data_IF_004280689608
#
_entry.id   IF_004280689608
#
_cell.length_a   1.000
_cell.length_b   1.000
_cell.length_c   1.000
_cell.angle_alpha   90.00
_cell.angle_beta   90.00
_cell.angle_gamma   90.00
#
_symmetry.space_group_name_H-M   'P 1'
#
loop_
_entity.id
_entity.type
_entity.pdbx_description
1 polymer ?
#
# COMPACT_ATOMS: atom_id res chain seq x y z
N UNK A 1 -10.73 -37.16 -31.72
CA UNK A 1 -9.67 -36.06 -31.18
C UNK A 1 -9.62 -35.14 -30.88
N UNK A 2 -10.69 -34.27 -30.07
CA UNK A 2 -10.91 -33.20 -29.87
C UNK A 2 -9.85 -31.53 -29.38
N UNK A 3 -9.50 -30.89 -30.44
CA UNK A 3 -8.76 -29.97 -30.04
C UNK A 3 -8.98 -29.31 -28.94
N UNK A 4 -8.35 -28.98 -27.30
CA UNK A 4 -8.68 -28.30 -26.86
C UNK A 4 -8.72 -27.11 -26.99
N UNK A 5 -10.03 -26.17 -27.27
CA UNK A 5 -9.80 -24.67 -27.27
C UNK A 5 -9.61 -23.98 -25.92
N UNK A 6 -8.20 -24.11 -26.17
CA UNK A 6 -7.19 -22.93 -24.43
C UNK A 6 -8.01 -21.65 -24.42
N UNK A 7 -9.11 -21.63 -23.86
CA UNK A 7 -9.79 -20.00 -23.18
C UNK A 7 -8.66 -19.36 -22.87
N UNK A 8 -8.25 -18.28 -23.81
CA UNK A 8 -7.70 -17.17 -23.38
C UNK A 8 -8.69 -16.27 -22.94
N UNK A 9 -9.27 -15.78 -22.20
CA UNK A 9 -9.76 -14.54 -21.64
C UNK A 9 -8.78 -13.43 -21.17
N UNK A 10 -8.51 -12.75 -22.33
CA UNK A 10 -7.86 -11.76 -21.92
C UNK A 10 -8.58 -10.35 -21.12
N UNK A 11 -8.42 -10.53 -19.87
CA UNK A 11 -9.03 -9.67 -19.34
C UNK A 11 -9.02 -8.58 -19.23
N UNK A 12 -10.12 -8.05 -19.55
CA UNK A 12 -10.50 -6.48 -20.34
C UNK A 12 -9.33 -5.75 -19.55
N UNK A 13 -8.97 -5.30 -18.80
CA UNK A 13 -8.49 -4.79 -17.58
C UNK A 13 -7.88 -5.32 -16.75
N UNK A 14 -6.56 -4.67 -16.51
CA UNK A 14 -5.83 -5.67 -14.99
C UNK A 14 -6.38 -5.76 -14.14
N UNK A 15 -6.16 -6.84 -13.16
CA UNK A 15 -6.64 -7.17 -11.47
C UNK A 15 -6.23 -6.08 -10.82
N UNK A 16 -6.76 -5.69 -9.61
CA UNK A 16 -6.76 -4.42 -9.07
C UNK A 16 -7.00 -2.58 -9.77
N UNK A 17 -7.57 -3.40 -11.14
CA UNK A 17 -7.72 -1.70 -11.90
C UNK A 17 -8.83 -0.67 -10.81
N UNK A 18 -8.40 0.49 -11.12
CA UNK A 18 -8.98 1.64 -10.77
C UNK A 18 -9.41 2.57 -11.51
N UNK A 19 -10.04 3.35 -12.22
CA UNK A 19 -10.17 4.20 -13.33
C UNK A 19 -9.77 5.73 -12.41
N UNK A 20 -8.79 6.35 -13.28
CA UNK A 20 -8.49 7.64 -12.76
C UNK A 20 -9.35 8.92 -12.43
N UNK A 21 -9.28 9.02 -10.93
CA UNK A 21 -9.69 10.10 -10.66
C UNK A 21 -11.52 10.13 -10.11
N UNK A 22 -12.13 8.72 -10.80
CA UNK A 22 -13.49 9.42 -11.09
C UNK A 22 -14.15 9.68 -11.54
N UNK A 23 -13.42 10.77 -12.77
CA UNK A 23 -14.08 11.72 -13.65
C UNK A 23 -14.28 10.87 -15.12
N UNK A 24 -13.52 9.44 -15.29
CA UNK A 24 -13.76 8.74 -16.35
C UNK A 24 -15.34 7.54 -15.75
N UNK A 25 -15.88 7.74 -15.26
CA UNK A 25 -17.56 6.98 -14.45
C UNK A 25 -18.57 7.86 -14.71
N UNK A 26 -19.45 7.21 -15.84
CA UNK A 26 -20.67 7.84 -15.46
C UNK A 26 -22.04 7.03 -14.74
N UNK A 27 -22.87 7.31 -13.98
CA UNK A 27 -23.43 6.17 -13.32
C UNK A 27 -24.87 6.75 -13.99
N UNK A 28 -25.45 5.44 -14.54
CA UNK A 28 -26.82 5.99 -15.13
C UNK A 28 -27.90 4.86 -14.37
N UNK A 29 -29.33 5.44 -14.52
CA UNK A 29 -30.23 4.41 -13.99
C UNK A 29 -30.28 3.70 -15.38
N UNK A 30 -30.57 2.48 -15.21
CA UNK A 30 -31.23 1.13 -16.08
C UNK A 30 -32.34 0.64 -15.75
N UNK A 31 -33.10 0.05 -16.60
CA UNK A 31 -34.40 -0.46 -16.38
C UNK A 31 -34.70 -1.58 -17.38
N UNK A 32 -33.65 -2.18 -18.17
CA UNK A 32 -33.59 -3.29 -19.22
C UNK A 32 -32.61 -4.47 -18.75
N UNK A 33 -32.66 -5.30 -19.18
CA UNK A 33 -31.99 -6.65 -18.94
C UNK A 33 -30.12 -6.59 -18.73
N UNK A 34 -29.64 -6.64 -17.73
CA UNK A 34 -28.18 -6.23 -17.92
C UNK A 34 -27.75 -7.71 -18.50
N UNK A 35 -27.55 -8.08 -19.64
CA UNK A 35 -27.09 -8.39 -20.36
C UNK A 35 -25.99 -7.84 -21.72
N UNK A 36 -24.94 -8.53 -21.66
CA UNK A 36 -23.87 -7.88 -22.98
C UNK A 36 -24.67 -7.06 -24.04
N UNK A 37 -25.66 -7.94 -24.76
CA UNK A 37 -26.88 -7.47 -25.73
C UNK A 37 -27.60 -6.42 -25.49
N UNK A 38 -28.31 -6.21 -24.80
CA UNK A 38 -29.00 -5.65 -24.09
C UNK A 38 -28.13 -4.38 -23.74
N UNK A 39 -27.47 -4.10 -22.94
CA UNK A 39 -26.50 -3.11 -22.81
C UNK A 39 -25.81 -2.49 -23.80
N UNK A 40 -25.38 -2.85 -24.66
CA UNK A 40 -24.76 -2.48 -26.22
C UNK A 40 -26.24 -1.97 -26.97
N UNK A 41 -27.34 -2.89 -27.07
CA UNK A 41 -28.37 -1.85 -27.44
C UNK A 41 -28.76 -0.95 -27.09
N UNK A 42 -28.79 -0.60 -25.50
CA UNK A 42 -28.73 0.36 -24.74
C UNK A 42 -27.92 1.60 -25.39
N UNK A 43 -26.48 1.55 -25.32
CA UNK A 43 -25.62 2.20 -25.16
C UNK A 43 -24.80 2.87 -26.41
N UNK A 44 -24.53 1.83 -27.42
CA UNK A 44 -24.45 2.24 -28.89
C UNK A 44 -24.84 3.06 -29.41
N UNK A 45 -24.46 3.95 -30.12
CA UNK A 45 -25.20 5.71 -30.81
C UNK A 45 -25.57 6.28 -29.95
N UNK A 46 -25.54 6.40 -28.29
CA UNK A 46 -25.85 7.67 -27.93
C UNK A 46 -24.43 8.29 -27.55
N UNK A 47 -24.59 9.59 -27.35
CA UNK A 47 -23.45 10.42 -26.53
C UNK A 47 -22.64 10.43 -25.73
N UNK A 48 -21.68 10.26 -25.25
CA UNK A 48 -20.80 10.20 -24.16
C UNK A 48 -19.60 11.45 -24.35
N UNK A 49 -19.89 12.10 -23.10
CA UNK A 49 -18.92 13.00 -22.31
C UNK A 49 -17.37 12.90 -22.92
N UNK A 50 -16.99 13.32 -23.32
CA UNK A 50 -15.35 13.14 -23.27
C UNK A 50 -14.30 12.60 -22.51
N UNK A 51 -14.50 12.75 -21.33
CA UNK A 51 -13.65 11.76 -20.68
C UNK A 51 -14.17 10.62 -20.12
N UNK A 52 -15.52 10.12 -20.47
CA UNK A 52 -16.28 8.97 -19.67
C UNK A 52 -16.02 7.49 -20.59
N UNK A 53 -15.20 7.03 -20.11
CA UNK A 53 -14.68 5.68 -20.11
C UNK A 53 -15.10 4.41 -19.92
N UNK A 54 -15.82 4.52 -18.96
CA UNK A 54 -16.84 3.78 -18.11
C UNK A 54 -17.88 4.14 -17.82
N UNK A 55 -19.25 3.28 -17.67
CA UNK A 55 -20.60 3.58 -17.30
C UNK A 55 -21.33 2.49 -16.83
N UNK A 56 -21.30 2.66 -15.39
CA UNK A 56 -22.34 1.90 -14.53
C UNK A 56 -23.68 2.14 -14.67
N UNK A 57 -24.42 0.96 -14.88
CA UNK A 57 -25.70 0.89 -14.99
C UNK A 57 -26.47 0.53 -14.15
N UNK A 58 -26.92 1.00 -13.45
CA UNK A 58 -27.76 0.73 -12.01
C UNK A 58 -29.14 0.62 -11.91
N UNK A 59 -29.53 -0.74 -11.51
CA UNK A 59 -30.82 -0.97 -11.36
C UNK A 59 -31.34 -1.48 -9.98
N UNK A 60 -31.74 -0.48 -8.99
CA UNK A 60 -32.14 -0.63 -7.83
C UNK A 60 -30.71 -1.12 -7.07
N UNK A 61 -30.33 -2.75 -6.56
CA UNK A 61 -29.50 -2.82 -6.28
C UNK A 61 -28.50 -3.43 -7.18
N UNK A 62 -29.00 -3.28 -8.15
CA UNK A 62 -28.06 -4.05 -9.10
C UNK A 62 -27.05 -3.52 -9.86
N UNK A 63 -25.90 -3.61 -10.65
CA UNK A 63 -25.00 -3.44 -11.19
C UNK A 63 -24.60 -3.77 -12.70
N UNK A 64 -24.14 -3.07 -13.68
CA UNK A 64 -23.38 -3.50 -14.14
C UNK A 64 -22.10 -2.37 -15.23
N UNK A 65 -21.01 -2.86 -15.36
CA UNK A 65 -20.13 -1.91 -15.91
C UNK A 65 -19.66 -2.17 -17.42
N UNK A 66 -19.85 -1.69 -17.93
CA UNK A 66 -19.20 -1.54 -19.33
C UNK A 66 -18.50 -0.27 -19.88
N UNK A 67 -16.83 -0.64 -20.56
CA UNK A 67 -16.52 0.13 -21.00
C UNK A 67 -16.57 0.71 -22.54
N UNK A 68 -16.59 2.04 -22.85
CA UNK A 68 -17.42 3.02 -24.16
C UNK A 68 -15.72 2.77 -24.59
N UNK A 69 -16.35 2.96 -26.37
CA UNK A 69 -14.98 3.76 -27.10
C UNK A 69 -16.22 4.63 -28.12
N UNK A 70 -15.14 5.42 -27.99
CA UNK A 70 -15.89 6.40 -29.13
C UNK A 70 -14.78 6.96 -30.09
N UNK A 71 -15.78 7.61 -31.72
CA UNK A 71 -14.23 7.96 -32.96
C UNK A 71 -13.04 8.66 -32.49
N UNK A 72 -13.40 9.85 -31.51
CA UNK A 72 -12.53 10.57 -31.25
C UNK A 72 -12.63 10.96 -29.41
N UNK A 73 -11.61 11.91 -28.72
CA UNK A 73 -11.82 12.51 -27.75
C UNK A 73 -11.18 14.20 -27.75
N UNK A 74 -11.26 14.68 -28.85
CA UNK A 74 -11.33 16.00 -28.95
C UNK A 74 -12.93 16.88 -28.53
N UNK A 75 -13.90 16.02 -29.30
CA UNK A 75 -15.29 16.49 -29.63
C UNK A 75 -15.49 16.41 -27.78
N UNK A 76 -16.70 17.31 -27.76
CA UNK A 76 -17.20 17.39 -25.77
C UNK A 76 -18.02 16.26 -26.06
N UNK A 77 -19.08 15.48 -27.01
CA UNK A 77 -19.21 14.58 -26.91
C UNK A 77 -19.50 14.14 -28.14
N UNK A 78 -19.20 12.78 -28.06
CA UNK A 78 -18.96 11.96 -29.34
C UNK A 78 -20.26 10.57 -29.03
N UNK A 79 -20.39 10.25 -30.34
CA UNK A 79 -21.18 8.36 -30.25
C UNK A 79 -20.53 7.86 -29.67
N UNK A 80 -20.92 6.50 -28.65
CA UNK A 80 -20.63 5.18 -28.41
C UNK A 80 -20.64 4.90 -29.60
N UNK A 81 -19.44 4.29 -30.26
CA UNK A 81 -19.19 3.33 -31.20
C UNK A 81 -19.07 1.69 -30.83
N UNK A 82 -19.05 1.53 -29.75
CA UNK A 82 -19.01 0.17 -29.20
C UNK A 82 -18.60 0.11 -27.44
N UNK A 83 -19.18 -1.68 -27.13
CA UNK A 83 -19.03 -1.25 -25.75
C UNK A 83 -17.53 -2.67 -25.30
N UNK A 84 -17.13 -2.78 -24.49
CA UNK A 84 -16.66 -3.91 -23.97
C UNK A 84 -17.42 -3.71 -22.38
N UNK A 85 -17.44 -5.22 -21.89
CA UNK A 85 -18.19 -5.72 -20.64
C UNK A 85 -17.48 -5.45 -19.46
N UNK A 86 -17.04 -5.03 -18.32
CA UNK A 86 -16.23 -4.65 -17.62
C UNK A 86 -16.47 -6.01 -16.34
N UNK A 87 -18.20 -5.60 -15.85
CA UNK A 87 -18.49 -6.55 -14.52
C UNK A 87 -20.02 -6.78 -15.11
N UNK A 88 -20.91 -7.32 -14.88
CA UNK A 88 -21.98 -7.87 -14.87
C UNK A 88 -22.54 -8.02 -13.32
N UNK A 89 -23.79 -7.92 -12.98
CA UNK A 89 -24.32 -7.68 -11.69
C UNK A 89 -24.15 -9.47 -10.82
N UNK A 90 -23.64 -10.60 -11.45
CA UNK A 90 -23.56 -11.50 -10.26
C UNK A 90 -21.67 -11.47 -9.82
N UNK A 91 -20.98 -9.95 -10.79
CA UNK A 91 -19.73 -10.05 -9.79
C UNK A 91 -19.49 -8.75 -9.26
N UNK A 92 -20.66 -7.46 -9.96
CA UNK A 92 -20.68 -6.42 -9.10
C UNK A 92 -21.30 -6.52 -7.74
N UNK A 93 -21.04 -6.07 -6.75
CA UNK A 93 -21.35 -5.10 -5.14
C UNK A 93 -21.12 -3.90 -5.05
N UNK A 94 -22.25 -3.21 -4.88
CA UNK A 94 -22.38 -1.45 -4.30
C UNK A 94 -22.90 -1.32 -3.35
N UNK A 95 -21.59 -0.26 -3.01
CA UNK A 95 -21.66 0.15 -1.11
C UNK A 95 -21.97 1.68 -1.67
N UNK A 96 -22.58 1.99 -0.24
CA UNK A 96 -23.10 3.49 0.06
C UNK A 96 -22.35 3.81 1.34
N UNK A 97 -21.12 4.03 1.00
CA UNK A 97 -19.90 4.92 2.39
C UNK A 97 -19.48 6.38 1.89
N UNK A 98 -20.46 6.85 2.90
CA UNK A 98 -19.69 8.44 2.59
C UNK A 98 -18.57 8.70 3.09
N UNK A 99 -17.43 8.13 3.82
CA UNK A 99 -16.62 7.65 4.37
C UNK A 99 -15.44 7.76 3.76
N UNK A 100 -15.76 6.80 2.46
CA UNK A 100 -14.64 6.30 1.73
C UNK A 100 -14.41 7.30 0.53
N UNK A 101 -13.48 8.16 0.43
CA UNK A 101 -12.67 8.80 -0.67
C UNK A 101 -12.33 7.90 -1.75
N UNK A 102 -13.11 8.26 -3.27
CA UNK A 102 -13.32 6.86 -3.90
C UNK A 102 -12.13 7.91 -5.33
N UNK A 103 -11.52 8.72 -5.14
CA UNK A 103 -10.10 8.85 -5.91
C UNK A 103 -8.91 8.19 -4.88
N UNK A 104 -9.01 7.53 -3.85
CA UNK A 104 -8.02 6.53 -3.65
C UNK A 104 -8.25 5.42 -3.58
N UNK A 105 -7.20 4.87 -4.61
CA UNK A 105 -7.42 3.51 -5.01
C UNK A 105 -6.82 2.45 -3.60
N UNK A 106 -5.93 2.82 -2.79
CA UNK A 106 -5.43 2.04 -1.09
C UNK A 106 -7.07 2.27 -0.11
N UNK A 107 -7.76 2.90 -0.52
CA UNK A 107 -8.98 3.49 0.52
C UNK A 107 -10.23 2.51 -0.18
N UNK A 108 -10.00 2.18 -1.43
CA UNK A 108 -11.28 1.31 -2.28
C UNK A 108 -10.90 0.14 -1.92
N UNK A 109 -9.83 -0.61 -1.94
CA UNK A 109 -9.56 -1.59 -1.89
C UNK A 109 -9.30 -2.10 -0.24
N UNK A 110 -9.10 -1.23 0.23
CA UNK A 110 -9.17 -1.45 2.04
C UNK A 110 -11.04 -1.86 2.54
N UNK A 111 -12.07 -1.04 1.62
CA UNK A 111 -13.14 -1.31 1.13
C UNK A 111 -13.93 -2.52 0.97
N UNK A 112 -13.43 -3.13 -0.28
CA UNK A 112 -13.42 -4.41 -0.85
C UNK A 112 -13.14 -5.40 0.38
N UNK A 113 -12.01 -5.34 0.85
CA UNK A 113 -11.09 -6.58 2.06
C UNK A 113 -12.73 -6.25 3.32
N UNK A 114 -13.08 -5.28 3.53
CA UNK A 114 -14.01 -4.90 4.40
C UNK A 114 -15.68 -5.62 4.57
N UNK A 115 -15.35 -5.66 2.91
CA UNK A 115 -16.70 -6.34 2.36
C UNK A 115 -16.72 -7.63 2.30
N UNK A 116 -15.17 -8.49 2.38
CA UNK A 116 -14.80 -9.80 1.95
C UNK A 116 -14.29 -10.13 0.27
N UNK A 117 -14.53 -9.10 -0.27
CA UNK A 117 -14.23 -8.79 -2.05
C UNK A 117 -12.88 -9.43 -1.88
N UNK A 118 -12.71 -9.68 -3.44
CA UNK A 118 -11.21 -10.11 -4.17
C UNK A 118 -11.78 -10.33 -5.21
N UNK A 119 -10.33 -11.19 -6.13
CA UNK A 119 -10.15 -11.38 -7.53
C UNK A 119 -11.49 -11.45 -8.04
N UNK A 120 -12.47 -12.20 -7.90
CA UNK A 120 -13.45 -12.21 -8.66
C UNK A 120 -15.23 -11.67 -8.43
N UNK A 121 -14.42 -10.03 -7.79
CA UNK A 121 -15.40 -9.60 -7.46
C UNK A 121 -14.91 -7.94 -8.21
N UNK A 122 -15.92 -6.69 -8.46
CA UNK A 122 -15.69 -5.63 -8.98
C UNK A 122 -16.78 -4.69 -7.84
N UNK A 123 -15.90 -4.17 -6.90
CA UNK A 123 -16.46 -2.92 -6.02
C UNK A 123 -17.08 -1.54 -6.57
N UNK A 124 -18.40 -1.40 -6.58
CA UNK A 124 -18.87 -0.06 -6.63
C UNK A 124 -18.90 0.67 -5.42
N UNK A 125 -18.70 1.77 -5.39
CA UNK A 125 -18.54 3.01 -3.95
C UNK A 125 -19.07 3.78 -4.76
N UNK A 126 -19.92 4.24 -3.99
CA UNK A 126 -20.84 5.59 -3.82
C UNK A 126 -20.23 6.51 -2.83
N UNK A 127 -19.36 7.19 -2.65
CA UNK A 127 -18.36 7.61 -1.50
C UNK A 127 -18.42 9.11 -0.98
N UNK A 128 -17.64 9.74 -0.56
CA UNK A 128 -17.30 11.05 -0.18
C UNK A 128 -17.83 12.39 -1.99
N UNK A 129 -18.10 13.25 -0.96
CA UNK A 129 -18.61 14.19 -2.05
C UNK A 129 -20.05 13.74 -2.91
N UNK A 130 -20.24 12.34 -2.73
CA UNK A 130 -21.33 11.63 -3.84
C UNK A 130 -20.75 11.11 -5.02
N UNK A 131 -19.13 11.00 -5.15
CA UNK A 131 -18.56 10.41 -5.92
C UNK A 131 -18.49 9.04 -6.26
N UNK A 132 -18.39 8.69 -7.54
CA UNK A 132 -18.54 7.26 -7.25
C UNK A 132 -17.54 6.66 -8.35
N UNK A 133 -16.46 5.51 -7.90
CA UNK A 133 -15.72 5.02 -8.49
C UNK A 133 -16.00 3.72 -8.53
N UNK A 134 -15.17 2.48 -9.07
CA UNK A 134 -14.90 1.41 -8.46
C UNK A 134 -13.42 0.76 -8.57
N UNK A 135 -13.56 -0.51 -8.10
CA UNK A 135 -12.22 -1.25 -7.81
C UNK A 135 -12.52 -2.57 -8.70
N UNK A 136 -11.67 -3.08 -9.79
CA UNK A 136 -11.84 -4.41 -10.30
C UNK A 136 -10.83 -5.07 -9.92
N UNK A 137 -11.52 -6.19 -9.89
CA UNK A 137 -10.68 -7.62 -8.91
C UNK A 137 -9.52 -7.03 -8.27
N UNK A 138 -10.21 -6.45 -7.08
CA UNK A 138 -9.02 -6.22 -5.99
C UNK A 138 -7.88 -7.08 -4.98
N UNK A 139 -6.66 -6.56 -5.65
CA UNK A 139 -5.88 -7.29 -5.38
C UNK A 139 -4.14 -6.37 -4.90
N UNK A 140 -4.31 -5.94 -3.60
CA UNK A 140 -3.65 -4.93 -3.80
C UNK A 140 -1.89 -5.27 -3.29
N UNK A 141 -1.14 -4.18 -3.87
CA UNK A 141 0.44 -4.56 -3.75
C UNK A 141 0.18 -4.75 -2.32
N UNK A 142 1.03 -5.90 -1.86
CA UNK A 142 1.41 -5.80 -0.58
C UNK A 142 2.97 -5.57 0.00
N UNK A 143 2.93 -4.41 0.73
CA UNK A 143 4.34 -4.19 1.14
C UNK A 143 4.09 -3.67 2.47
N UNK A 144 5.38 -4.34 3.02
CA UNK A 144 6.16 -4.95 4.19
C UNK A 144 7.03 -3.60 4.91
N UNK A 145 6.25 -2.81 6.16
CA UNK A 145 7.02 -2.03 6.34
C UNK A 145 7.60 -2.41 7.68
N UNK A 146 8.75 -2.29 7.93
CA UNK A 146 9.32 -3.19 9.34
C UNK A 146 10.20 -1.94 9.90
N UNK A 147 9.63 -1.84 11.32
CA UNK A 147 10.53 -0.80 12.07
C UNK A 147 10.88 -1.62 13.30
N UNK A 148 12.21 -0.98 14.13
CA UNK A 148 12.13 -0.96 15.37
C UNK A 148 11.17 -0.44 16.28
N UNK A 149 10.76 -0.91 17.40
CA UNK A 149 10.18 0.02 18.58
C UNK A 149 10.30 -0.43 19.63
N UNK A 150 10.03 0.33 20.78
CA UNK A 150 9.70 1.85 20.91
C UNK A 150 10.70 2.87 20.41
N UNK A 151 9.68 4.48 20.16
CA UNK A 151 8.44 4.54 20.14
C UNK A 151 7.26 3.81 19.37
N UNK A 152 5.98 3.58 19.89
CA UNK A 152 5.20 3.47 19.25
C UNK A 152 4.24 4.61 19.23
N UNK A 153 3.13 5.02 18.23
CA UNK A 153 3.18 4.05 16.78
C UNK A 153 4.57 4.18 15.79
N UNK A 154 4.67 3.39 15.49
CA UNK A 154 6.39 3.33 14.67
C UNK A 154 6.11 4.73 13.36
N UNK A 155 7.53 5.21 13.51
CA UNK A 155 7.18 6.91 12.78
C UNK A 155 7.51 6.21 10.99
N UNK A 156 7.77 5.12 10.38
CA UNK A 156 8.00 5.17 9.56
C UNK A 156 6.55 4.21 8.54
N UNK A 157 5.44 3.74 9.31
CA UNK A 157 4.61 3.17 9.80
C UNK A 157 3.29 4.27 8.99
N UNK A 158 3.79 5.74 10.09
CA UNK A 158 2.58 6.60 10.38
C UNK A 158 2.88 7.15 8.80
N UNK A 159 4.08 6.76 8.13
CA UNK A 159 4.62 7.87 7.20
C UNK A 159 4.31 7.00 5.89
N UNK A 160 4.33 6.42 5.85
CA UNK A 160 3.82 5.69 4.79
C UNK A 160 2.57 5.47 4.52
N UNK A 161 1.56 5.52 5.40
CA UNK A 161 0.07 5.54 5.58
C UNK A 161 0.02 7.26 5.39
N UNK A 162 0.43 8.17 5.75
CA UNK A 162 0.24 9.36 5.05
C UNK A 162 0.62 9.60 3.56
N UNK A 163 1.76 9.36 3.34
CA UNK A 163 1.93 9.14 1.81
C UNK A 163 0.81 8.16 1.15
N UNK A 164 -0.17 7.58 1.27
CA UNK A 164 -0.81 6.43 0.81
C UNK A 164 -2.49 7.34 0.98
N UNK A 165 -2.02 8.23 1.96
CA UNK A 165 -3.85 9.60 1.34
C UNK A 165 -3.50 10.25 0.51
N UNK A 166 -2.67 11.00 -0.33
CA UNK A 166 -2.32 11.47 -1.29
C UNK A 166 -1.57 11.32 -2.63
N UNK A 167 -0.82 9.98 -2.40
CA UNK A 167 0.41 9.98 -3.61
C UNK A 167 -0.66 9.27 -4.79
N UNK A 168 -0.08 9.13 -5.85
CA UNK A 168 -1.15 8.52 -7.36
C UNK A 168 -0.48 6.94 -7.17
N UNK A 169 -0.68 6.04 -6.48
CA UNK A 169 -0.13 5.03 -6.65
C UNK A 169 -1.11 4.34 -6.31
N UNK A 170 -0.65 2.44 -7.24
CA UNK A 170 -1.90 1.34 -6.62
C UNK A 170 -2.52 1.21 -5.68
N UNK A 171 -3.48 0.54 -5.52
CA UNK A 171 -3.72 -0.01 -4.34
C UNK A 171 -2.69 -0.91 -3.49
N UNK A 172 -2.33 -0.18 -2.39
CA UNK A 172 -1.73 -0.80 -1.14
C UNK A 172 -1.90 -1.37 -0.22
N UNK A 173 -2.03 -2.66 0.41
CA UNK A 173 -1.72 -3.24 1.69
C UNK A 173 -0.41 -3.16 2.12
N UNK A 174 -0.75 -2.33 3.11
CA UNK A 174 0.55 -2.49 4.50
C UNK A 174 0.18 -3.62 5.82
N UNK A 175 1.69 -4.37 5.35
CA UNK A 175 1.66 -5.34 6.16
C UNK A 175 2.64 -4.45 7.33
N UNK A 176 2.29 -4.25 8.94
CA UNK A 176 3.34 -3.50 9.49
C UNK A 176 4.34 -5.25 10.20
N UNK A 177 5.43 -4.94 10.53
CA UNK A 177 6.36 -5.84 10.92
C UNK A 177 7.14 -4.84 12.07
N UNK A 178 6.56 -5.08 13.79
CA UNK A 178 7.80 -4.38 14.47
C UNK A 178 8.83 -5.18 14.82
N UNK A 179 9.99 -4.41 15.13
CA UNK A 179 11.08 -5.24 15.61
C UNK A 179 10.96 -4.37 17.29
N UNK A 180 10.59 -5.57 18.13
CA UNK A 180 10.51 -4.60 19.53
C UNK A 180 11.25 -5.20 20.18
N UNK A 181 12.08 -3.88 20.84
CA UNK A 181 13.25 -3.77 21.60
C UNK A 181 13.24 -4.38 23.36
N UNK A 182 12.27 -4.40 23.58
CA UNK A 182 11.50 -5.29 24.64
C UNK A 182 11.77 -6.49 24.68
N UNK A 183 11.51 -7.18 23.53
CA UNK A 183 11.24 -8.42 23.37
C UNK A 183 12.55 -8.94 22.87
N UNK A 184 13.48 -8.60 22.53
CA UNK A 184 14.73 -8.20 21.72
C UNK A 184 15.74 -8.42 23.36
N UNK A 185 15.64 -7.38 24.35
CA UNK A 185 16.15 -7.21 25.60
C UNK A 185 15.65 -8.71 26.41
N UNK A 186 14.64 -9.09 26.32
CA UNK A 186 14.28 -10.27 27.35
C UNK A 186 14.60 -11.70 26.52
N UNK A 187 15.30 -11.90 25.39
CA UNK A 187 16.23 -12.81 25.14
C UNK A 187 17.86 -12.40 25.40
N UNK A 188 17.87 -11.90 25.38
CA UNK A 188 19.65 -11.12 26.24
C UNK A 188 19.77 -12.09 27.68
N UNK A 189 20.54 -13.33 28.23
CA UNK A 189 20.49 -14.09 29.32
C UNK A 189 21.75 -13.13 29.84
N UNK A 190 22.03 -12.94 31.51
CA UNK A 190 23.08 -12.77 32.56
C UNK A 190 23.45 -10.92 31.83
N UNK A 191 22.78 -10.32 31.50
CA UNK A 191 22.88 -8.54 31.78
C UNK A 191 23.04 -8.08 32.64
N UNK A 192 23.85 -7.31 32.80
CA UNK A 192 24.20 -6.62 34.30
C UNK A 192 22.99 -5.16 34.21
N UNK A 193 23.67 -4.56 32.99
CA UNK A 193 22.89 -3.23 32.16
C UNK A 193 22.74 -3.25 31.00
N UNK A 194 21.42 -2.74 30.46
CA UNK A 194 21.71 -2.17 28.98
C UNK A 194 22.15 -0.73 28.55
N UNK A 195 23.04 -0.79 27.40
CA UNK A 195 23.07 0.69 26.79
C UNK A 195 21.81 0.43 25.65
N UNK A 196 21.53 1.48 25.47
CA UNK A 196 20.61 2.04 24.07
C UNK A 196 20.95 3.24 23.16
N UNK A 197 20.79 2.99 22.44
CA UNK A 197 21.28 4.08 21.50
C UNK A 197 20.79 5.54 22.44
N UNK A 198 19.38 5.88 22.73
CA UNK A 198 18.90 7.02 23.18
C UNK A 198 18.03 6.79 24.21
N UNK A 199 17.40 8.01 24.80
CA UNK A 199 15.99 7.69 25.37
C UNK A 199 14.93 7.89 25.07
N UNK A 200 14.88 8.48 23.95
CA UNK A 200 13.56 8.66 23.17
C UNK A 200 12.60 7.44 22.88
N UNK A 201 13.10 5.34 23.16
CA UNK A 201 12.36 4.65 23.19
C UNK A 201 11.79 4.96 24.60
N UNK A 202 11.94 5.33 25.30
CA UNK A 202 10.93 5.35 26.78
C UNK A 202 11.04 4.04 27.18
N UNK A 203 12.01 3.27 27.02
CA UNK A 203 12.34 1.76 27.60
C UNK A 203 13.01 1.89 29.11
N UNK A 204 12.14 1.01 29.79
CA UNK A 204 12.38 0.96 31.26
C UNK A 204 12.27 -0.86 31.83
N UNK A 205 13.78 -1.05 31.53
CA UNK A 205 14.27 -2.43 32.29
C UNK A 205 14.15 -2.84 33.46
N UNK A 206 14.03 -4.22 33.65
CA UNK A 206 14.20 -4.18 35.91
C UNK A 206 15.66 -4.09 36.01
N UNK A 207 16.57 -3.73 34.79
CA UNK A 207 18.42 -3.81 34.92
C UNK A 207 18.32 -2.21 34.64
N UNK A 208 19.26 -1.83 35.36
CA UNK A 208 19.71 -0.69 34.62
C UNK A 208 19.79 -0.31 33.27
N UNK A 209 19.17 0.94 32.74
CA UNK A 209 19.66 1.36 31.43
C UNK A 209 20.18 2.63 31.20
N UNK A 210 21.16 2.64 30.13
CA UNK A 210 22.39 3.91 30.28
C UNK A 210 21.91 3.92 28.85
N UNK A 211 22.13 5.55 28.20
CA UNK A 211 22.22 6.01 26.78
C UNK A 211 23.29 6.35 26.48
N UNK A 212 23.62 5.89 25.10
CA UNK A 212 24.55 6.29 24.75
C UNK A 212 24.93 7.48 23.82
N UNK A 213 23.73 8.45 23.70
CA UNK A 213 23.49 10.07 23.05
C UNK A 213 24.19 10.43 24.18
N UNK A 214 23.96 10.29 25.87
CA UNK A 214 24.25 11.02 26.68
C UNK A 214 25.77 10.62 26.72
N UNK A 215 26.26 9.73 26.68
CA UNK A 215 28.09 9.68 26.64
C UNK A 215 28.01 9.45 28.57
N UNK A 216 27.31 8.33 28.99
CA UNK A 216 27.59 8.09 30.90
C UNK A 216 29.12 7.48 30.87
N UNK A 217 29.27 7.24 31.98
CA UNK A 217 30.75 6.46 32.67
C UNK A 217 30.67 5.05 31.83
N UNK A 218 31.55 4.82 31.77
CA UNK A 218 31.84 3.48 31.32
C UNK A 218 31.22 2.18 32.29
N UNK A 219 30.37 1.24 32.11
CA UNK A 219 29.44 0.17 33.09
C UNK A 219 29.71 -1.18 32.18
N UNK A 220 29.70 -2.18 32.92
CA UNK A 220 29.62 -3.59 32.04
C UNK A 220 27.80 -3.59 31.63
N UNK A 221 27.96 -3.10 30.58
CA UNK A 221 26.67 -3.09 29.85
C UNK A 221 26.37 -4.07 28.75
N UNK A 222 25.22 -4.73 28.08
CA UNK A 222 25.39 -5.26 26.74
C UNK A 222 24.63 -3.99 26.21
N UNK A 223 24.89 -3.63 25.25
CA UNK A 223 24.44 -2.97 23.78
C UNK A 223 23.17 -3.13 23.15
N UNK A 224 22.08 -2.79 23.42
CA UNK A 224 20.65 -3.03 22.67
C UNK A 224 20.85 -1.80 21.25
N UNK A 225 21.59 -2.34 20.29
CA UNK A 225 21.57 -1.56 19.35
C UNK A 225 22.01 -2.18 17.97
N UNK A 226 22.70 -1.28 16.66
CA UNK A 226 22.92 -1.47 15.43
C UNK A 226 24.40 -1.23 15.39
N UNK A 227 24.81 -1.42 14.38
CA UNK A 227 26.33 -1.18 13.80
C UNK A 227 26.87 0.37 13.84
N UNK A 228 25.71 1.46 13.73
CA UNK A 228 25.88 2.61 13.82
C UNK A 228 26.07 2.82 15.12
N UNK A 229 25.25 2.29 16.58
CA UNK A 229 25.34 1.93 17.83
C UNK A 229 26.98 1.65 18.72
N UNK A 230 27.54 0.57 17.41
CA UNK A 230 28.83 0.03 18.14
C UNK A 230 30.31 1.28 17.76
N UNK A 231 29.74 1.73 16.28
CA UNK A 231 30.84 3.04 16.16
C UNK A 231 30.77 3.98 17.15
N UNK A 232 29.49 4.47 17.54
CA UNK A 232 29.44 5.29 18.36
C UNK A 232 29.96 5.04 19.80
N UNK A 233 29.89 3.48 20.32
CA UNK A 233 30.74 3.32 21.52
C UNK A 233 31.83 3.09 21.66
N UNK A 234 32.46 2.82 20.26
CA UNK A 234 34.06 2.11 19.64
C UNK A 234 34.38 3.61 19.85
N UNK A 235 34.11 4.65 19.37
CA UNK A 235 34.33 6.49 19.22
C UNK A 235 34.54 7.10 20.90
N UNK A 236 33.55 6.40 21.49
CA UNK A 236 33.94 6.83 22.93
C UNK A 236 34.59 6.33 24.03
N UNK A 237 34.51 4.96 23.97
CA UNK A 237 35.55 4.12 25.00
C UNK A 237 36.16 3.11 24.24
N UNK A 238 36.69 3.14 23.21
CA UNK A 238 37.46 2.31 22.89
C UNK A 238 37.26 1.11 22.15
N UNK A 239 36.20 0.40 22.67
CA UNK A 239 36.44 -1.22 22.37
C UNK A 239 34.75 -1.10 21.75
N UNK A 240 34.18 -2.24 21.37
CA UNK A 240 33.23 -3.16 20.38
C UNK A 240 32.23 -3.65 21.80
N UNK A 241 31.32 -3.53 22.26
CA UNK A 241 30.45 -3.99 23.42
C UNK A 241 29.80 -5.71 23.00
N UNK A 242 29.43 -6.31 23.69
CA UNK A 242 28.68 -7.25 23.55
C UNK A 242 27.32 -6.51 23.26
N UNK A 243 26.41 -7.15 22.24
CA UNK A 243 25.52 -6.85 21.75
C UNK A 243 24.58 -7.27 20.89
N UNK A 244 22.88 -7.07 21.56
CA UNK A 244 21.48 -7.12 20.84
C UNK A 244 21.52 -7.00 19.65
N UNK A 245 21.38 -7.16 18.52
CA UNK A 245 21.35 -6.63 17.28
C UNK A 245 19.82 -6.28 17.29
N UNK A 246 19.58 -5.20 16.92
CA UNK A 246 18.59 -4.71 16.44
C UNK A 246 17.89 -4.02 15.40
N UNK A 247 19.26 -4.03 13.91
CA UNK A 247 18.95 -3.50 12.83
C UNK A 247 18.12 -4.17 11.97
N UNK A 248 16.71 -3.36 11.30
CA UNK A 248 15.90 -3.96 10.54
C UNK A 248 16.94 -4.85 9.35
N UNK A 249 18.06 -4.11 8.65
CA UNK A 249 18.52 -4.63 8.27
C UNK A 249 19.59 -6.27 7.80
N UNK A 250 19.54 -5.96 9.43
CA UNK A 250 20.48 -7.67 9.62
C UNK A 250 19.26 -8.78 9.72
N UNK A 251 18.03 -8.41 10.43
CA UNK A 251 17.12 -8.96 10.86
C UNK A 251 15.99 -9.15 10.37
N UNK A 252 15.97 -8.62 9.22
CA UNK A 252 15.19 -9.52 7.62
C UNK A 252 16.09 -9.59 6.50
N UNK A 253 15.70 -10.52 6.00
CA UNK A 253 16.39 -11.31 4.75
C UNK A 253 15.58 -10.53 3.42
N UNK A 254 16.07 -10.11 2.23
CA UNK A 254 15.41 -10.51 1.02
C UNK A 254 14.85 -11.84 0.55
N UNK A 255 13.38 -11.79 0.96
CA UNK A 255 12.63 -13.34 0.21
C UNK A 255 11.39 -13.08 -0.73
N UNK A 256 11.58 -11.63 -1.53
CA UNK A 256 10.88 -11.54 -2.57
C UNK A 256 9.68 -10.50 -2.57
N UNK A 257 9.42 -10.52 -1.03
CA UNK A 257 8.58 -9.42 -0.59
C UNK A 257 9.05 -7.95 -0.22
N UNK A 258 7.96 -6.72 -1.05
CA UNK A 258 8.56 -5.96 -1.13
C UNK A 258 8.45 -5.11 0.50
N UNK A 259 9.47 -4.56 0.47
CA UNK A 259 9.63 -3.90 2.03
C UNK A 259 10.29 -2.29 1.83
N UNK A 260 9.84 -1.88 2.76
CA UNK A 260 10.34 -0.45 3.15
C UNK A 260 11.03 -0.68 4.53
N UNK A 261 12.03 -0.13 5.20
CA UNK A 261 12.80 0.04 6.35
C UNK A 261 13.63 1.22 6.69
N UNK A 262 13.87 1.66 7.54
CA UNK A 262 14.72 2.57 8.02
C UNK A 262 16.30 2.04 8.22
N UNK A 263 17.30 3.08 7.87
CA UNK A 263 18.83 2.61 8.59
C UNK A 263 19.27 4.19 8.58
N UNK A 264 20.35 4.21 9.80
CA UNK A 264 20.95 5.05 10.54
C UNK A 264 22.61 5.37 9.99
N UNK A 265 22.95 4.36 9.16
CA UNK A 265 23.97 4.29 8.12
C UNK A 265 23.57 5.08 7.13
N UNK A 266 22.45 5.39 6.62
CA UNK A 266 22.05 6.23 5.27
C UNK A 266 21.60 7.54 5.93
N UNK A 267 22.34 8.44 5.35
CA UNK A 267 21.74 9.74 5.71
C UNK A 267 21.22 10.64 4.68
N UNK A 268 21.14 10.41 3.39
CA UNK A 268 20.34 11.83 2.60
C UNK A 268 19.26 10.91 1.41
N UNK A 269 19.88 9.78 0.91
CA UNK A 269 19.11 9.54 0.08
C UNK A 269 17.94 8.16 0.51
N UNK A 270 17.36 7.74 -0.57
CA UNK A 270 17.07 6.35 -0.16
C UNK A 270 18.12 5.25 -1.33
N UNK A 271 17.66 4.09 -0.79
CA UNK A 271 18.80 3.19 -1.42
C UNK A 271 17.85 1.80 -1.62
N UNK A 272 17.81 0.78 -2.81
CA UNK A 272 17.56 -0.13 -3.16
C UNK A 272 18.66 -1.80 -2.75
N UNK A 273 17.92 -2.22 -2.09
CA UNK A 273 18.78 -3.27 -1.72
C UNK A 273 17.54 -4.96 -2.32
N UNK A 274 17.88 -5.32 -3.25
CA UNK A 274 16.54 -6.24 -3.74
C UNK A 274 15.22 -5.55 -4.26
N UNK A 275 14.29 -6.55 -3.22
CA UNK A 275 13.04 -5.87 -2.84
C UNK A 275 12.80 -5.35 -1.68
N UNK A 276 13.63 -4.29 -1.22
CA UNK A 276 13.51 -3.72 -0.07
C UNK A 276 14.31 -1.90 -0.80
N UNK A 277 13.10 -1.48 -0.04
CA UNK A 277 13.52 0.30 -0.23
C UNK A 277 13.92 1.05 0.98
N UNK A 278 15.19 1.35 1.37
CA UNK A 278 15.64 1.45 2.47
C UNK A 278 15.75 2.99 2.40
N UNK A 279 15.09 3.71 3.70
CA UNK A 279 15.09 5.34 3.39
C UNK A 279 16.19 5.73 5.14
N UNK A 280 16.55 6.87 4.91
CA UNK A 280 17.26 7.52 5.98
C UNK A 280 16.85 7.47 7.61
N UNK A 281 17.07 7.17 8.65
CA UNK A 281 16.46 7.37 9.86
C UNK A 281 15.69 8.81 9.80
N UNK A 282 16.15 9.81 9.82
CA UNK A 282 15.71 11.26 9.40
C UNK A 282 14.42 11.19 8.25
N UNK A 283 14.22 10.36 7.58
CA UNK A 283 13.42 10.31 6.38
C UNK A 283 12.18 11.21 6.78
N UNK A 284 11.74 12.40 5.71
CA UNK A 284 10.74 13.11 5.13
C UNK A 284 9.55 12.67 4.21
N UNK A 285 8.45 12.76 4.10
CA UNK A 285 8.02 12.25 3.29
C UNK A 285 8.03 11.91 1.77
N UNK A 286 8.55 13.18 1.10
CA UNK A 286 8.86 12.82 -0.27
C UNK A 286 9.98 11.44 -0.37
N UNK A 287 11.01 11.42 0.68
CA UNK A 287 11.35 10.25 0.61
C UNK A 287 11.02 9.07 0.59
N UNK A 288 9.97 8.84 1.25
CA UNK A 288 9.02 7.85 1.52
C UNK A 288 7.97 7.50 0.78
N UNK A 289 7.51 8.71 -0.37
CA UNK A 289 7.21 8.81 -1.54
C UNK A 289 7.69 7.94 -2.49
N UNK A 290 8.84 8.58 -3.08
CA UNK A 290 10.18 8.29 -3.51
C UNK A 290 10.41 6.75 -3.63
N UNK A 291 10.43 5.80 -2.21
CA UNK A 291 10.69 5.07 -1.93
C UNK A 291 9.72 3.75 -2.34
N UNK A 292 8.22 3.91 -2.43
CA UNK A 292 7.15 3.49 -2.80
C UNK A 292 7.31 3.33 -3.96
N UNK A 293 7.57 4.29 -4.64
CA UNK A 293 7.55 4.64 -5.94
C UNK A 293 8.60 3.64 -6.97
N UNK A 294 9.64 3.67 -6.14
CA UNK A 294 10.57 2.80 -7.08
C UNK A 294 10.36 1.79 -6.76
N UNK A 295 10.18 1.24 -5.41
CA UNK A 295 9.72 -0.38 -4.72
C UNK A 295 8.69 -0.89 -5.52
N UNK A 296 7.80 0.51 -6.13
CA UNK A 296 6.70 -0.32 -7.20
C UNK A 296 6.55 -0.66 -8.46
N UNK A 297 8.43 0.09 -8.94
CA UNK A 297 8.55 -0.63 -10.49
C UNK A 297 9.48 -2.14 -9.89
N UNK A 298 9.55 -2.15 -9.03
CA UNK A 298 10.28 -3.75 -9.19
C UNK A 298 8.71 -5.13 -9.30
N UNK A 299 7.63 -4.68 -9.29
CA UNK A 299 6.69 -5.24 -8.90
C UNK A 299 5.57 -5.51 -10.68
N UNK A 300 6.47 -4.71 -11.62
CA UNK A 300 6.14 -4.34 -12.96
C UNK A 300 6.70 -5.86 -13.62
#
# INVERSE_FOLDING_TARGET
MSLDVNNCHSNLLPDNFVPESYRQVSVQPYNGEMTEDDIRKHLVGKDAYRRTEYIILEQSETCAIAMISRPDDESLFSPIKDISLVALPTTCVLAEDHTVDTANDTVLAAKAKELGLGKESTLIVRGQDDHVNFIHHPDPVRIRVVEVIPPEPPKLLRMVQHVLTYADLPAIKIDAQQIDLRDLAGKAENVEAFLVPCRSSGLDFEVPTYFLDEHPDQHNWTLLGCERSREIHEHFYGDRPACVEMCPRSLTSDNGALQVIKCCLLEKHIEMDGHRAVVPWGANLRQVEHALETLLTLDK
#
